data_IF_361983729305
#
_entry.id   IF_361983729305
#
_cell.length_a   1.000
_cell.length_b   1.000
_cell.length_c   1.000
_cell.angle_alpha   90.00
_cell.angle_beta   90.00
_cell.angle_gamma   90.00
#
_symmetry.space_group_name_H-M   'P 1'
#
loop_
_entity.id
_entity.type
_entity.pdbx_description
1 polymer ?
#
# COMPACT_ATOMS: atom_id res chain seq x y z
N UNK A 1 7.67 33.45 4.65
CA UNK A 1 7.63 33.38 6.12
C UNK A 1 8.17 32.04 6.43
N UNK A 2 9.73 32.10 6.82
CA UNK A 2 10.34 31.30 7.87
C UNK A 2 10.25 31.93 8.72
N UNK A 3 10.54 30.40 10.22
CA UNK A 3 10.61 30.73 11.58
C UNK A 3 11.50 28.97 11.91
N UNK A 4 12.37 28.89 11.83
CA UNK A 4 13.58 28.37 12.61
C UNK A 4 12.89 28.15 14.37
N UNK A 5 13.02 27.52 14.96
CA UNK A 5 14.07 27.13 16.03
C UNK A 5 13.87 25.93 16.93
N UNK A 6 15.17 25.79 17.41
CA UNK A 6 15.77 24.72 17.93
C UNK A 6 15.05 24.76 19.34
N UNK A 7 15.75 23.52 20.35
CA UNK A 7 16.50 23.37 21.32
C UNK A 7 15.27 23.32 22.85
N UNK A 8 14.99 21.55 23.24
CA UNK A 8 15.37 21.29 24.87
C UNK A 8 14.04 21.30 26.01
N UNK A 9 13.35 20.06 26.04
CA UNK A 9 12.52 19.81 27.65
C UNK A 9 13.85 19.47 28.70
N UNK A 10 13.87 20.40 29.39
CA UNK A 10 14.56 20.01 30.83
C UNK A 10 13.60 18.99 31.06
N UNK A 11 13.75 17.42 31.57
CA UNK A 11 13.01 16.27 32.41
C UNK A 11 13.96 16.70 34.08
N UNK A 12 13.09 17.06 34.74
CA UNK A 12 13.41 16.96 36.08
C UNK A 12 12.79 15.53 37.18
N UNK A 13 13.92 14.86 37.21
CA UNK A 13 13.51 13.56 38.01
C UNK A 13 13.99 13.71 39.63
N UNK A 14 13.30 13.54 40.38
CA UNK A 14 13.01 13.69 42.00
C UNK A 14 12.89 11.82 41.94
N UNK A 15 14.32 11.33 42.84
CA UNK A 15 13.85 10.04 43.35
C UNK A 15 14.61 9.83 44.33
N UNK A 16 14.06 9.47 45.37
CA UNK A 16 13.79 9.43 47.28
C UNK A 16 15.20 8.35 47.22
N UNK A 17 15.40 8.87 48.41
CA UNK A 17 16.36 8.01 49.45
C UNK A 17 16.62 6.77 49.84
N UNK A 18 17.69 6.07 49.60
CA UNK A 18 17.88 5.39 51.04
C UNK A 18 18.94 5.30 51.52
N UNK A 19 19.32 5.37 52.11
CA UNK A 19 20.50 5.83 52.94
C UNK A 19 21.27 4.19 53.39
N UNK A 20 22.38 3.96 53.31
CA UNK A 20 23.32 3.59 54.79
C UNK A 20 25.04 3.77 54.59
N UNK A 21 25.43 4.42 56.01
CA UNK A 21 26.51 4.17 56.68
C UNK A 21 27.48 4.19 55.85
N UNK A 22 28.40 5.71 55.44
CA UNK A 22 30.13 5.94 56.24
C UNK A 22 30.23 5.77 57.68
N UNK A 23 31.14 5.11 57.76
CA UNK A 23 31.87 5.05 59.18
C UNK A 23 33.32 5.40 58.55
N UNK A 24 34.29 6.17 59.09
CA UNK A 24 35.69 6.63 58.69
C UNK A 24 36.76 5.68 59.63
N UNK A 25 38.07 5.63 59.00
CA UNK A 25 39.41 5.61 60.17
C UNK A 25 39.47 4.62 60.46
N UNK A 26 40.38 5.04 61.37
CA UNK A 26 41.89 4.59 60.21
C UNK A 26 43.03 4.05 60.69
N UNK A 27 43.86 4.23 59.45
CA UNK A 27 45.14 3.29 59.43
C UNK A 27 46.33 3.74 60.44
N UNK A 28 46.78 2.32 60.84
CA UNK A 28 48.57 2.32 61.67
C UNK A 28 49.20 1.77 60.56
N UNK A 29 50.48 2.02 60.86
CA UNK A 29 51.63 1.80 60.15
C UNK A 29 52.82 1.64 61.31
N UNK A 30 53.42 0.13 61.21
CA UNK A 30 54.38 0.23 62.13
C UNK A 30 55.83 0.39 61.80
N UNK A 31 56.71 1.59 62.14
CA UNK A 31 57.98 1.90 62.12
C UNK A 31 59.11 1.25 62.92
N UNK A 32 59.85 0.77 62.95
CA UNK A 32 60.69 0.31 63.78
C UNK A 32 62.25 1.06 63.80
N UNK A 33 62.85 2.22 64.04
CA UNK A 33 63.76 2.66 63.93
C UNK A 33 64.93 1.67 65.74
N UNK A 34 66.07 0.97 65.59
CA UNK A 34 66.25 0.88 66.78
C UNK A 34 67.91 2.36 66.58
N UNK A 35 67.85 3.04 67.91
CA UNK A 35 69.08 4.36 67.58
C UNK A 35 69.49 3.43 69.41
N UNK A 36 70.60 3.37 69.50
CA UNK A 36 72.11 3.29 70.29
C UNK A 36 71.53 4.79 71.13
N UNK A 37 71.62 4.53 72.79
CA UNK A 37 72.35 5.24 73.57
C UNK A 37 73.35 3.92 74.53
N UNK A 38 74.89 5.02 74.48
CA UNK A 38 76.04 3.99 75.55
C UNK A 38 75.66 4.37 76.84
N UNK A 39 76.55 3.23 77.64
CA UNK A 39 76.04 3.56 79.07
C UNK A 39 77.42 3.39 79.45
N UNK A 40 77.63 4.40 80.42
CA UNK A 40 78.72 5.13 81.05
C UNK A 40 78.39 4.48 82.76
N UNK A 41 79.71 3.46 82.83
CA UNK A 41 79.84 3.15 84.29
C UNK A 41 80.54 4.02 85.83
N UNK A 42 79.68 3.73 86.87
CA UNK A 42 80.27 3.52 88.33
C UNK A 42 79.80 2.53 89.37
N UNK A 43 80.47 1.80 89.43
CA UNK A 43 80.77 1.43 91.13
C UNK A 43 80.07 1.36 92.48
N UNK A 44 80.13 0.52 93.32
CA UNK A 44 80.18 -0.05 94.13
C UNK A 44 80.59 -1.54 94.71
N UNK A 45 80.94 -2.50 95.59
CA UNK A 45 81.70 -2.96 95.18
C UNK A 45 81.30 -4.74 96.79
N UNK A 46 81.42 -5.73 95.88
CA UNK A 46 81.16 -6.62 97.19
C UNK A 46 82.63 -7.59 97.32
N UNK A 47 82.85 -8.78 98.07
CA UNK A 47 84.38 -8.87 98.24
C UNK A 47 84.83 -10.35 97.79
N UNK A 48 86.20 -10.55 97.76
CA UNK A 48 86.89 -11.31 96.94
C UNK A 48 86.79 -12.55 97.93
N UNK A 49 86.35 -13.97 97.53
CA UNK A 49 86.45 -14.66 98.25
C UNK A 49 87.49 -15.75 96.87
N UNK A 50 88.42 -15.97 97.65
CA UNK A 50 89.71 -17.11 96.02
C UNK A 50 88.63 -18.12 96.29
N UNK A 51 89.21 -18.90 95.66
CA UNK A 51 88.52 -20.60 94.63
C UNK A 51 88.84 -20.44 93.25
N UNK A 52 90.08 -21.29 92.76
CA UNK A 52 90.39 -21.61 91.73
C UNK A 52 88.82 -22.84 91.21
N UNK A 53 88.12 -22.21 90.62
CA UNK A 53 86.85 -22.80 90.23
C UNK A 53 86.96 -23.14 88.65
N UNK A 54 86.53 -24.45 88.18
CA UNK A 54 86.71 -25.31 86.99
C UNK A 54 86.04 -24.30 85.85
N UNK A 55 86.25 -23.82 84.69
CA UNK A 55 85.50 -22.95 83.64
C UNK A 55 85.25 -24.51 82.35
N UNK A 56 85.30 -25.32 82.69
CA UNK A 56 85.17 -26.48 81.54
C UNK A 56 83.39 -26.46 81.54
N UNK A 57 83.00 -26.86 82.73
CA UNK A 57 81.84 -26.82 83.03
C UNK A 57 80.44 -25.87 82.18
N UNK A 58 81.29 -24.88 82.80
CA UNK A 58 80.80 -23.18 82.08
C UNK A 58 80.76 -23.04 80.91
N UNK A 59 81.90 -23.23 80.24
CA UNK A 59 81.33 -23.05 79.02
C UNK A 59 81.04 -24.34 77.77
N UNK A 60 80.92 -25.29 78.68
CA UNK A 60 79.74 -26.61 78.16
C UNK A 60 78.44 -26.08 78.39
N UNK A 61 77.66 -25.68 79.33
CA UNK A 61 76.36 -25.38 79.58
C UNK A 61 76.53 -23.89 78.26
N UNK A 62 77.64 -22.92 78.36
CA UNK A 62 77.31 -21.95 77.52
C UNK A 62 76.93 -22.01 76.37
N UNK A 63 78.07 -23.23 75.70
CA UNK A 63 78.21 -23.96 73.84
C UNK A 63 76.60 -24.51 74.21
N UNK A 64 76.11 -25.31 74.85
CA UNK A 64 74.27 -25.69 75.13
C UNK A 64 73.32 -24.33 74.56
N UNK A 65 73.71 -23.06 75.42
CA UNK A 65 72.27 -22.23 75.68
C UNK A 65 72.71 -21.34 74.12
N UNK A 66 74.08 -21.48 73.51
CA UNK A 66 74.32 -21.13 72.26
C UNK A 66 73.33 -21.69 71.01
N UNK A 67 73.70 -23.09 71.35
CA UNK A 67 73.10 -24.25 70.64
C UNK A 67 71.33 -24.07 70.50
N UNK A 68 71.17 -23.91 71.57
CA UNK A 68 69.75 -23.79 71.37
C UNK A 68 69.31 -22.26 70.89
N UNK A 69 69.76 -21.07 71.33
CA UNK A 69 69.79 -20.13 71.09
C UNK A 69 69.94 -20.18 69.29
N UNK A 70 71.05 -20.81 68.66
CA UNK A 70 70.79 -20.83 67.33
C UNK A 70 69.46 -22.13 66.84
N UNK A 71 69.14 -22.60 67.44
CA UNK A 71 68.00 -23.67 66.87
C UNK A 71 66.86 -23.14 66.92
N UNK A 72 66.48 -22.30 67.97
CA UNK A 72 65.62 -21.03 68.04
C UNK A 72 65.54 -20.21 67.13
N UNK A 73 66.87 -19.52 66.48
CA UNK A 73 67.01 -18.65 65.51
C UNK A 73 66.98 -18.83 64.18
N UNK A 74 67.26 -20.98 63.96
CA UNK A 74 66.98 -21.02 62.83
C UNK A 74 65.37 -21.14 62.66
N UNK A 75 64.77 -22.04 63.46
CA UNK A 75 62.97 -22.35 63.80
C UNK A 75 62.53 -20.90 63.27
N UNK A 76 62.69 -19.80 63.96
CA UNK A 76 62.43 -18.60 63.75
C UNK A 76 62.63 -17.75 62.53
N UNK A 77 63.50 -18.49 61.20
CA UNK A 77 63.92 -18.05 60.49
C UNK A 77 62.65 -18.68 59.45
N UNK A 78 62.75 -20.45 59.35
CA UNK A 78 62.04 -21.05 59.11
C UNK A 78 60.52 -20.16 58.85
N UNK A 79 60.01 -20.17 60.15
CA UNK A 79 59.09 -19.56 60.31
C UNK A 79 58.63 -18.33 59.56
N UNK A 80 59.56 -17.26 59.39
CA UNK A 80 59.64 -16.47 58.85
C UNK A 80 59.53 -16.29 57.22
N UNK A 81 60.24 -17.75 57.05
CA UNK A 81 60.08 -17.93 55.30
C UNK A 81 59.16 -18.25 54.99
N UNK A 82 58.33 -19.25 55.45
CA UNK A 82 56.94 -19.66 55.24
C UNK A 82 55.80 -18.72 55.84
N UNK A 83 56.31 -17.36 56.68
CA UNK A 83 55.07 -16.10 56.46
C UNK A 83 55.36 -15.50 55.38
N UNK A 84 56.52 -15.24 54.57
CA UNK A 84 56.78 -14.51 53.59
C UNK A 84 56.50 -14.97 51.99
N UNK A 85 56.11 -16.40 51.95
CA UNK A 85 55.85 -17.27 51.26
C UNK A 85 53.99 -17.21 50.74
N UNK A 86 53.64 -17.23 52.52
CA UNK A 86 51.73 -17.10 52.53
C UNK A 86 51.60 -15.55 52.63
N UNK A 87 52.28 -14.91 52.30
CA UNK A 87 52.23 -13.24 52.38
C UNK A 87 52.67 -12.86 50.53
N UNK A 88 53.53 -13.30 49.79
CA UNK A 88 53.35 -13.57 48.65
C UNK A 88 52.00 -13.50 47.87
N UNK A 89 51.88 -15.29 48.40
CA UNK A 89 50.59 -15.96 48.21
C UNK A 89 49.36 -15.27 48.23
N UNK A 90 49.51 -14.55 49.31
CA UNK A 90 47.85 -13.64 49.58
C UNK A 90 47.87 -12.18 48.87
N UNK A 91 49.43 -11.99 48.44
CA UNK A 91 49.32 -10.46 47.55
C UNK A 91 48.89 -11.12 45.79
N UNK A 92 49.47 -12.21 45.35
CA UNK A 92 49.19 -12.54 44.43
C UNK A 92 47.72 -12.79 43.89
N UNK A 93 47.14 -13.77 44.99
CA UNK A 93 45.76 -13.57 45.21
C UNK A 93 44.49 -12.71 45.33
N UNK A 94 45.18 -11.66 45.94
CA UNK A 94 44.70 -10.06 45.88
C UNK A 94 45.15 -9.90 44.77
N UNK A 95 45.88 -9.71 43.74
CA UNK A 95 46.15 -8.93 43.07
C UNK A 95 44.76 -9.53 41.46
N UNK A 96 45.29 -11.80 41.57
CA UNK A 96 44.17 -11.95 40.66
C UNK A 96 43.01 -11.83 41.29
N UNK A 97 42.07 -11.70 42.17
CA UNK A 97 41.03 -11.25 42.58
C UNK A 97 40.67 -9.77 41.69
N UNK A 98 41.31 -8.79 42.42
CA UNK A 98 41.22 -7.50 41.45
C UNK A 98 41.23 -7.46 40.14
N UNK A 99 41.83 -8.46 39.75
CA UNK A 99 41.52 -8.17 37.74
C UNK A 99 40.24 -9.17 37.71
N UNK A 100 39.92 -9.95 38.36
CA UNK A 100 38.61 -10.75 38.40
C UNK A 100 37.26 -10.38 38.65
N UNK A 101 37.71 -9.22 39.51
CA UNK A 101 36.61 -7.79 39.48
C UNK A 101 36.48 -7.32 38.71
N UNK A 102 37.69 -6.33 38.31
CA UNK A 102 37.39 -5.81 36.87
C UNK A 102 36.82 -6.30 35.84
N UNK A 103 37.45 -7.70 35.64
CA UNK A 103 36.41 -8.63 34.31
C UNK A 103 35.44 -8.46 34.36
N UNK A 104 34.87 -8.80 35.85
CA UNK A 104 33.07 -9.29 35.85
C UNK A 104 32.71 -7.82 35.83
N UNK A 105 33.15 -6.44 36.39
CA UNK A 105 32.36 -5.22 36.33
C UNK A 105 32.10 -5.09 34.70
N UNK A 106 33.17 -5.25 33.95
CA UNK A 106 33.42 -4.87 32.46
C UNK A 106 32.39 -5.51 31.41
N UNK A 107 32.23 -6.89 32.25
CA UNK A 107 31.51 -7.36 31.00
C UNK A 107 29.73 -7.06 31.76
N UNK A 108 29.38 -7.54 32.61
CA UNK A 108 28.19 -6.95 33.65
C UNK A 108 27.92 -5.09 33.13
N UNK A 109 28.79 -4.92 32.59
CA UNK A 109 27.95 -3.44 31.66
C UNK A 109 28.00 -3.08 30.24
N UNK A 110 28.50 -4.75 29.93
CA UNK A 110 28.37 -4.69 28.40
C UNK A 110 27.26 -5.70 27.95
N UNK A 111 26.79 -6.61 28.49
CA UNK A 111 26.04 -7.62 28.62
C UNK A 111 24.40 -7.27 28.28
N UNK A 112 23.83 -6.46 29.28
CA UNK A 112 22.53 -6.15 29.15
C UNK A 112 21.92 -4.90 28.18
N UNK A 113 22.79 -4.18 27.78
CA UNK A 113 22.26 -3.00 26.85
C UNK A 113 22.43 -3.28 25.22
N UNK A 114 23.36 -3.67 24.83
CA UNK A 114 24.37 -3.71 23.44
C UNK A 114 22.42 -4.83 22.83
N UNK A 115 21.95 -5.26 23.22
CA UNK A 115 21.29 -6.96 23.11
C UNK A 115 19.51 -5.74 23.16
N UNK A 116 19.40 -4.70 24.14
CA UNK A 116 17.96 -4.46 24.69
C UNK A 116 18.05 -3.52 22.99
N UNK A 117 19.49 -2.63 23.13
CA UNK A 117 19.43 -1.53 22.06
C UNK A 117 19.24 -2.04 20.54
N UNK A 118 19.69 -2.99 19.96
CA UNK A 118 19.70 -3.77 19.18
C UNK A 118 18.32 -3.72 18.88
N UNK A 119 17.37 -4.66 19.57
CA UNK A 119 15.80 -5.03 19.51
C UNK A 119 15.16 -3.51 19.43
N UNK A 120 15.39 -2.84 20.35
CA UNK A 120 14.74 -1.29 20.30
C UNK A 120 15.10 -0.76 19.07
N UNK A 121 15.90 -0.71 17.96
CA UNK A 121 16.61 0.13 16.96
C UNK A 121 15.59 -0.65 15.66
N UNK A 122 15.17 -2.02 16.12
CA UNK A 122 14.56 -2.59 14.70
C UNK A 122 13.26 -2.25 15.41
N UNK A 123 12.77 -2.61 16.23
CA UNK A 123 11.10 -2.07 16.77
C UNK A 123 10.83 -0.36 16.65
N UNK A 124 11.97 0.66 16.14
CA UNK A 124 11.58 1.66 15.71
C UNK A 124 11.86 1.36 13.84
N UNK A 125 12.47 1.02 13.61
CA UNK A 125 12.61 0.91 12.08
C UNK A 125 11.33 0.48 11.20
N UNK A 126 10.94 -0.94 12.38
CA UNK A 126 9.62 -1.54 11.84
C UNK A 126 8.58 -0.39 12.30
N UNK A 127 8.14 0.56 12.68
CA UNK A 127 7.32 1.11 13.22
C UNK A 127 7.45 2.49 12.42
N UNK A 128 8.66 2.62 12.13
CA UNK A 128 8.83 3.65 11.17
C UNK A 128 8.40 3.01 9.68
N UNK A 129 8.47 1.72 8.88
CA UNK A 129 7.94 1.29 8.03
C UNK A 129 6.89 1.33 8.07
N UNK A 130 6.22 0.91 9.05
CA UNK A 130 4.69 0.75 8.78
C UNK A 130 4.04 1.85 9.14
N UNK A 131 4.50 3.35 9.53
CA UNK A 131 4.15 4.64 8.97
C UNK A 131 4.12 5.32 7.37
N UNK A 132 5.28 4.67 6.84
CA UNK A 132 5.43 5.10 6.02
C UNK A 132 4.60 3.96 4.80
N UNK A 133 4.54 3.29 4.98
CA UNK A 133 3.21 2.07 4.32
C UNK A 133 2.35 3.02 4.55
N UNK A 134 1.73 2.86 5.35
CA UNK A 134 0.52 3.47 5.95
C UNK A 134 0.43 5.04 5.25
N UNK A 135 1.26 5.91 5.26
CA UNK A 135 0.95 7.28 4.72
C UNK A 135 0.97 6.66 2.86
N UNK A 136 1.70 6.24 2.44
CA UNK A 136 1.75 5.76 1.06
C UNK A 136 0.18 5.13 0.95
N UNK A 137 -0.42 3.81 2.04
CA UNK A 137 -1.44 3.57 1.58
C UNK A 137 -2.60 4.28 1.35
N UNK A 138 -2.65 5.08 2.73
CA UNK A 138 -3.85 6.63 2.49
C UNK A 138 -3.80 7.40 1.66
N UNK A 139 -2.37 7.51 0.63
CA UNK A 139 -2.14 8.82 -0.94
C UNK A 139 -2.63 7.72 -1.85
N UNK A 140 -2.20 6.36 -1.60
CA UNK A 140 -3.25 5.50 -2.72
C UNK A 140 -4.39 5.70 -2.31
N UNK A 141 -5.11 5.29 -1.38
CA UNK A 141 -6.96 5.33 -1.18
C UNK A 141 -7.51 6.65 -1.64
N UNK A 142 -6.64 7.85 -1.49
CA UNK A 142 -7.15 8.60 -1.84
C UNK A 142 -7.28 9.11 -3.40
N UNK A 143 -6.06 8.36 -3.73
CA UNK A 143 -5.92 8.47 -5.44
C UNK A 143 -7.42 7.48 -6.12
N UNK A 144 -7.36 6.06 -5.55
CA UNK A 144 -8.19 5.39 -5.82
C UNK A 144 -9.64 5.95 -5.90
N UNK A 145 -9.82 7.31 -5.08
CA UNK A 145 -11.31 7.59 -4.71
C UNK A 145 -11.47 8.78 -5.48
N UNK A 146 -10.34 9.72 -5.94
CA UNK A 146 -10.40 10.55 -6.94
C UNK A 146 -10.85 9.67 -8.32
N UNK A 147 -10.22 9.12 -8.66
CA UNK A 147 -10.75 8.43 -10.34
C UNK A 147 -11.95 7.68 -10.33
N UNK A 148 -12.17 7.28 -8.73
CA UNK A 148 -13.94 6.15 -8.66
C UNK A 148 -14.47 7.49 -8.98
N UNK A 149 -14.46 8.94 -8.22
CA UNK A 149 -15.79 9.83 -8.84
C UNK A 149 -15.01 9.89 -10.06
N UNK A 150 -14.39 10.59 -11.13
CA UNK A 150 -13.93 10.82 -12.15
C UNK A 150 -14.49 9.79 -13.31
N UNK A 151 -14.39 8.49 -12.89
CA UNK A 151 -15.04 7.54 -13.52
C UNK A 151 -16.93 7.56 -13.73
N UNK A 152 -17.33 7.87 -12.15
CA UNK A 152 -18.86 8.27 -11.96
C UNK A 152 -19.55 9.13 -12.49
N UNK A 153 -18.19 10.67 -12.75
CA UNK A 153 -18.89 11.98 -13.71
C UNK A 153 -18.51 11.73 -14.89
N UNK A 154 -17.85 10.85 -15.46
CA UNK A 154 -17.69 10.48 -17.07
C UNK A 154 -18.67 8.98 -17.69
N UNK A 155 -19.11 8.32 -16.51
CA UNK A 155 -20.18 7.68 -16.99
C UNK A 155 -21.38 8.09 -16.63
N UNK A 156 -22.30 9.29 -15.61
CA UNK A 156 -23.36 10.26 -16.10
C UNK A 156 -23.28 11.01 -17.29
N UNK A 157 -22.40 11.61 -17.63
CA UNK A 157 -22.05 12.64 -18.36
C UNK A 157 -22.33 11.15 -20.16
N UNK A 158 -21.81 9.80 -19.93
CA UNK A 158 -22.44 9.26 -21.67
C UNK A 158 -23.66 8.80 -21.11
N UNK A 159 -24.49 8.64 -20.15
CA UNK A 159 -25.99 8.36 -19.69
C UNK A 159 -26.74 9.55 -20.18
N UNK A 160 -26.40 10.73 -20.24
CA UNK A 160 -26.49 12.01 -20.69
C UNK A 160 -26.82 11.86 -22.11
N UNK A 161 -25.75 11.42 -23.00
CA UNK A 161 -25.24 11.53 -24.45
C UNK A 161 -26.37 10.92 -25.03
N UNK A 162 -26.46 9.80 -24.49
CA UNK A 162 -27.47 8.35 -24.77
C UNK A 162 -28.48 8.90 -24.77
N UNK A 163 -28.98 9.50 -23.74
CA UNK A 163 -30.38 9.77 -23.95
C UNK A 163 -30.79 10.97 -24.72
N UNK A 164 -29.64 12.08 -24.70
CA UNK A 164 -29.96 13.24 -25.78
C UNK A 164 -30.42 12.60 -26.98
N UNK A 165 -29.19 11.09 -27.87
CA UNK A 165 -29.17 10.43 -28.97
C UNK A 165 -30.52 9.99 -29.23
N UNK A 166 -30.90 9.53 -28.14
CA UNK A 166 -32.38 8.88 -28.48
C UNK A 166 -33.93 9.75 -28.37
N UNK A 167 -33.16 10.81 -27.90
CA UNK A 167 -34.65 11.93 -28.32
C UNK A 167 -34.18 12.54 -29.59
N UNK A 168 -32.92 13.03 -30.00
CA UNK A 168 -32.54 13.24 -30.96
C UNK A 168 -33.05 12.14 -32.41
N UNK A 169 -33.02 10.85 -32.61
CA UNK A 169 -33.26 9.95 -32.85
C UNK A 169 -34.88 9.75 -33.02
N UNK A 170 -35.79 9.84 -32.07
CA UNK A 170 -37.14 9.83 -31.26
C UNK A 170 -37.54 11.58 -32.17
N UNK A 171 -37.04 12.55 -32.69
CA UNK A 171 -37.17 13.79 -32.93
C UNK A 171 -37.16 13.75 -34.78
N UNK A 172 -36.15 12.86 -34.89
CA UNK A 172 -36.00 12.66 -36.24
C UNK A 172 -36.70 11.73 -37.21
N UNK A 173 -37.22 10.80 -36.47
CA UNK A 173 -38.50 9.97 -36.66
C UNK A 173 -39.36 10.32 -36.85
N UNK A 174 -40.12 11.16 -35.66
CA UNK A 174 -40.74 11.76 -36.28
C UNK A 174 -41.15 12.82 -37.47
N UNK A 175 -39.82 13.66 -37.66
CA UNK A 175 -40.09 14.29 -38.97
C UNK A 175 -39.84 13.71 -40.35
N UNK A 176 -39.99 12.56 -40.26
CA UNK A 176 -39.33 10.95 -41.78
C UNK A 176 -41.10 11.14 -41.57
N UNK A 177 -42.00 11.09 -40.48
CA UNK A 177 -43.29 10.98 -40.58
C UNK A 177 -44.02 11.95 -41.55
N UNK A 178 -43.92 12.96 -40.70
CA UNK A 178 -44.21 14.54 -41.08
C UNK A 178 -44.16 14.47 -42.64
N UNK A 179 -42.91 14.60 -42.75
CA UNK A 179 -42.49 14.59 -44.53
C UNK A 179 -43.66 13.10 -45.26
N UNK A 180 -43.42 11.68 -45.21
CA UNK A 180 -44.09 11.16 -45.58
C UNK A 180 -45.84 11.63 -46.07
N UNK A 181 -46.07 11.88 -44.49
CA UNK A 181 -47.75 12.20 -44.65
C UNK A 181 -47.49 13.58 -45.70
N UNK A 182 -46.85 14.53 -45.84
CA UNK A 182 -46.91 15.40 -46.52
C UNK A 182 -46.57 15.27 -48.12
N UNK A 183 -45.93 14.02 -48.24
CA UNK A 183 -45.69 13.75 -49.91
C UNK A 183 -47.34 13.24 -50.24
N UNK A 184 -47.53 12.52 -49.02
CA UNK A 184 -49.13 11.58 -49.38
C UNK A 184 -50.27 12.70 -49.71
N UNK A 185 -50.29 13.91 -49.02
CA UNK A 185 -50.87 14.94 -49.08
C UNK A 185 -50.93 16.00 -50.46
N UNK A 186 -49.27 15.83 -50.89
CA UNK A 186 -49.58 16.35 -52.13
C UNK A 186 -49.48 15.59 -53.54
N UNK A 187 -49.60 14.32 -53.25
CA UNK A 187 -50.01 13.02 -54.32
C UNK A 187 -51.67 13.44 -54.29
N UNK A 188 -52.27 13.41 -53.12
CA UNK A 188 -53.98 14.11 -53.41
C UNK A 188 -53.99 15.01 -54.14
N UNK A 189 -52.96 16.24 -53.55
CA UNK A 189 -53.63 17.33 -54.25
C UNK A 189 -53.47 17.12 -55.88
N UNK A 190 -52.12 16.57 -56.20
CA UNK A 190 -51.85 16.46 -57.65
C UNK A 190 -52.93 15.72 -58.30
N UNK A 191 -53.53 15.05 -58.23
CA UNK A 191 -54.80 14.05 -58.22
C UNK A 191 -55.73 14.21 -58.49
N UNK A 192 -56.03 15.41 -57.42
CA UNK A 192 -57.14 16.37 -57.60
C UNK A 192 -57.14 17.43 -58.64
N UNK A 193 -55.62 18.23 -58.83
CA UNK A 193 -55.37 18.96 -60.04
C UNK A 193 -55.79 18.26 -61.06
N UNK A 194 -55.06 17.00 -61.38
CA UNK A 194 -55.09 15.95 -62.36
C UNK A 194 -56.86 15.91 -62.95
N UNK A 195 -57.60 15.47 -61.98
CA UNK A 195 -58.93 15.57 -62.18
C UNK A 195 -59.79 16.57 -62.43
N UNK A 196 -59.99 18.00 -61.96
CA UNK A 196 -60.21 19.32 -62.39
C UNK A 196 -59.54 19.83 -63.71
N UNK A 197 -58.34 19.09 -64.19
CA UNK A 197 -58.04 19.71 -65.08
C UNK A 197 -58.58 19.05 -66.80
N UNK A 198 -58.61 17.39 -66.21
CA UNK A 198 -59.50 17.00 -67.21
C UNK A 198 -61.15 17.77 -67.57
N UNK A 199 -62.05 17.74 -66.19
CA UNK A 199 -63.28 18.38 -66.56
C UNK A 199 -63.15 19.36 -66.98
N UNK A 200 -62.01 20.54 -67.02
CA UNK A 200 -61.85 21.83 -67.75
C UNK A 200 -62.07 21.43 -69.10
N UNK A 201 -60.84 19.76 -69.43
CA UNK A 201 -60.84 19.42 -70.64
C UNK A 201 -62.02 19.44 -71.50
N UNK A 202 -62.73 18.61 -70.67
CA UNK A 202 -64.31 18.45 -70.99
C UNK A 202 -65.23 19.14 -71.20
N UNK A 203 -65.05 20.72 -70.57
CA UNK A 203 -66.13 21.55 -70.40
C UNK A 203 -65.59 22.18 -71.93
N UNK A 204 -64.52 22.30 -72.30
CA UNK A 204 -63.90 23.26 -73.37
C UNK A 204 -64.46 22.10 -74.23
N UNK A 205 -64.01 21.15 -74.61
CA UNK A 205 -64.68 20.10 -75.44
C UNK A 205 -66.51 20.55 -75.66
N UNK A 206 -66.90 20.53 -74.71
CA UNK A 206 -68.51 20.88 -74.84
C UNK A 206 -68.64 22.03 -75.21
N UNK A 207 -68.04 23.32 -75.01
CA UNK A 207 -68.16 24.42 -75.66
C UNK A 207 -68.01 24.31 -76.85
N UNK A 208 -66.63 23.97 -76.98
CA UNK A 208 -66.51 24.22 -78.27
C UNK A 208 -67.64 23.39 -79.83
N UNK A 209 -68.30 22.14 -79.17
CA UNK A 209 -69.03 21.35 -79.62
C UNK A 209 -70.74 22.04 -80.24
N UNK A 210 -70.74 22.62 -78.96
CA UNK A 210 -71.88 23.92 -78.80
C UNK A 210 -71.95 24.74 -79.85
N UNK A 211 -70.58 25.78 -79.46
CA UNK A 211 -70.02 26.42 -80.36
C UNK A 211 -69.96 26.28 -81.54
N UNK A 212 -69.62 25.03 -81.81
CA UNK A 212 -69.45 24.44 -83.76
C UNK A 212 -71.01 24.14 -84.27
N UNK A 213 -72.08 23.82 -83.01
CA UNK A 213 -73.68 23.60 -83.95
C UNK A 213 -74.36 24.76 -83.64
N UNK A 214 -73.99 25.84 -82.87
CA UNK A 214 -74.53 27.19 -82.80
C UNK A 214 -74.11 28.28 -84.36
N UNK A 215 -72.92 27.77 -84.27
CA UNK A 215 -72.03 28.49 -85.51
C UNK A 215 -71.86 27.45 -86.85
N UNK A 216 -72.46 26.63 -87.09
CA UNK A 216 -72.92 25.34 -87.75
C UNK A 216 -74.33 25.41 -88.16
N UNK A 217 -75.44 25.96 -87.54
CA UNK A 217 -76.84 26.75 -87.97
C UNK A 217 -76.16 28.01 -89.45
N UNK A 218 -75.94 27.99 -89.71
CA UNK A 218 -75.71 29.31 -90.53
C UNK A 218 -74.11 28.98 -91.79
N UNK A 219 -74.43 27.50 -92.56
CA UNK A 219 -73.84 26.87 -93.26
C UNK A 219 -74.47 26.20 -94.33
N UNK A 220 -75.44 26.94 -95.25
CA UNK A 220 -75.99 26.55 -96.35
C UNK A 220 -76.97 27.07 -97.20
N UNK A 221 -75.91 27.38 -98.53
CA UNK A 221 -75.85 28.03 -99.73
C UNK A 221 -75.39 29.29 -100.13
N UNK A 222 -74.28 28.61 -101.13
CA UNK A 222 -74.12 29.60 -101.96
C UNK A 222 -73.36 28.91 -102.98
N UNK A 223 -74.18 28.38 -104.19
CA UNK A 223 -74.14 28.08 -105.15
C UNK A 223 -74.43 29.85 -106.27
N UNK A 224 -73.55 30.25 -107.14
CA UNK A 224 -73.62 31.52 -107.91
C UNK A 224 -74.60 31.75 -108.35
N UNK A 225 -75.18 33.33 -108.78
CA UNK A 225 -75.69 33.68 -109.78
C UNK A 225 -76.09 35.41 -109.14
N UNK A 226 -75.17 35.57 -110.22
CA UNK A 226 -75.25 37.29 -110.62
C UNK A 226 -76.43 37.62 -110.91
N UNK A 227 -76.71 39.11 -110.19
CA UNK A 227 -78.01 40.45 -110.67
C UNK A 227 -79.22 40.32 -110.42
N UNK A 228 -80.03 41.52 -110.79
CA UNK A 228 -79.45 42.99 -110.24
C UNK A 228 -81.21 44.04 -109.68
N UNK A 229 -81.07 44.34 -108.95
CA UNK A 229 -82.87 45.30 -108.39
C UNK A 229 -82.39 46.02 -107.07
N UNK A 230 -81.94 46.30 -106.67
CA UNK A 230 -82.48 47.11 -105.52
C UNK A 230 -81.09 48.72 -104.84
N UNK A 231 -80.27 49.15 -105.54
CA UNK A 231 -79.58 50.21 -105.11
C UNK A 231 -79.97 51.84 -105.85
N UNK A 232 -81.83 51.68 -105.76
CA UNK A 232 -82.29 53.00 -105.60
C UNK A 232 -83.37 53.22 -104.40
N UNK A 233 -83.87 51.86 -104.00
CA UNK A 233 -84.90 52.20 -102.88
C UNK A 233 -83.90 52.48 -101.63
N UNK A 234 -82.43 51.89 -101.57
CA UNK A 234 -81.67 52.10 -100.09
C UNK A 234 -81.27 53.48 -100.25
N UNK A 235 -81.13 54.45 -101.65
CA UNK A 235 -80.17 55.42 -101.74
C UNK A 235 -81.42 56.31 -101.14
N UNK A 236 -82.79 56.53 -101.43
CA UNK A 236 -83.84 57.04 -100.94
C UNK A 236 -84.62 57.35 -99.57
N UNK A 237 -84.29 55.96 -99.13
CA UNK A 237 -83.88 56.31 -97.74
C UNK A 237 -82.78 56.69 -97.01
N UNK A 238 -81.65 56.95 -97.31
CA UNK A 238 -80.58 57.45 -96.95
C UNK A 238 -80.68 58.90 -96.96
N UNK A 239 -81.78 59.37 -98.07
CA UNK A 239 -81.72 60.86 -98.42
C UNK A 239 -82.89 61.14 -97.57
N UNK A 240 -83.79 60.62 -97.00
CA UNK A 240 -84.55 61.03 -96.00
C UNK A 240 -84.32 60.81 -94.79
N UNK A 241 -83.30 60.12 -94.30
CA UNK A 241 -82.68 59.80 -92.95
C UNK A 241 -81.96 61.53 -93.00
N UNK A 242 -81.23 61.66 -94.14
CA UNK A 242 -80.38 63.27 -94.19
C UNK A 242 -81.07 64.03 -93.77
N UNK A 243 -82.59 63.96 -94.45
CA UNK A 243 -83.53 65.34 -93.86
C UNK A 243 -83.75 65.07 -92.87
N UNK A 244 -83.98 64.33 -92.40
CA UNK A 244 -84.96 64.35 -90.39
C UNK A 244 -83.72 64.57 -89.71
N UNK A 245 -82.04 64.26 -90.09
CA UNK A 245 -81.32 65.11 -89.11
C UNK A 245 -81.75 66.47 -88.79
N UNK A 246 -82.98 66.79 -87.84
CA UNK A 246 -82.61 67.87 -87.13
C UNK A 246 -81.26 68.19 -86.58
N UNK A 247 -80.52 69.11 -86.67
CA UNK A 247 -79.93 69.34 -85.89
C UNK A 247 -80.54 70.00 -84.01
N UNK A 248 -80.61 68.46 -83.22
CA UNK A 248 -80.58 68.88 -81.94
C UNK A 248 -79.41 69.50 -81.67
N UNK A 249 -78.65 70.71 -81.20
CA UNK A 249 -77.87 70.94 -80.04
C UNK A 249 -77.64 70.03 -78.84
N UNK A 250 -77.36 69.22 -78.53
CA UNK A 250 -77.38 68.65 -77.02
C UNK A 250 -75.80 69.01 -77.25
N UNK A 251 -75.45 70.17 -76.49
CA UNK A 251 -74.00 70.06 -75.64
C UNK A 251 -74.28 68.62 -74.36
N UNK A 252 -73.51 67.95 -75.00
CA UNK A 252 -72.68 67.29 -73.87
C UNK A 252 -71.55 66.72 -74.74
N UNK A 253 -70.28 66.48 -74.11
CA UNK A 253 -69.27 66.51 -74.49
C UNK A 253 -69.21 65.34 -74.29
N UNK A 254 -69.38 64.28 -75.84
CA UNK A 254 -68.95 63.02 -76.49
C UNK A 254 -67.90 62.56 -75.35
N UNK A 255 -67.61 61.48 -74.47
CA UNK A 255 -66.83 60.89 -73.52
C UNK A 255 -65.69 60.73 -74.84
N UNK A 256 -64.20 61.34 -74.24
CA UNK A 256 -63.72 60.56 -75.59
C UNK A 256 -63.23 59.25 -75.08
N UNK A 257 -63.55 58.54 -76.16
CA UNK A 257 -63.47 56.50 -75.51
C UNK A 257 -61.57 56.62 -76.35
N UNK A 258 -61.32 57.60 -76.83
CA UNK A 258 -59.66 57.40 -77.43
C UNK A 258 -58.53 57.76 -76.05
N UNK A 259 -59.10 58.56 -74.95
CA UNK A 259 -58.71 58.74 -73.96
C UNK A 259 -58.71 57.65 -72.83
N UNK A 260 -60.18 57.20 -73.02
CA UNK A 260 -60.16 56.13 -71.72
C UNK A 260 -59.49 54.72 -72.49
N UNK A 261 -59.59 54.21 -73.49
CA UNK A 261 -58.78 53.31 -73.91
C UNK A 261 -56.83 53.46 -74.13
N UNK A 262 -56.69 54.80 -73.92
CA UNK A 262 -55.46 55.29 -73.57
C UNK A 262 -54.90 54.89 -72.30
N UNK A 263 -55.85 55.35 -71.04
CA UNK A 263 -55.79 55.27 -70.11
C UNK A 263 -55.47 53.57 -69.67
N UNK A 264 -56.82 52.78 -69.83
CA UNK A 264 -57.08 51.50 -69.56
C UNK A 264 -55.89 50.94 -70.35
N UNK A 265 -55.26 51.26 -71.19
CA UNK A 265 -53.41 50.55 -71.86
C UNK A 265 -52.45 51.10 -71.26
N UNK A 266 -52.31 52.38 -70.28
CA UNK A 266 -51.44 52.96 -69.43
C UNK A 266 -51.07 51.70 -68.35
N UNK A 267 -52.38 51.47 -67.88
CA UNK A 267 -53.12 51.09 -66.23
C UNK A 267 -52.74 49.48 -66.78
N UNK A 268 -52.75 48.82 -68.08
CA UNK A 268 -52.15 47.42 -67.94
C UNK A 268 -50.73 47.05 -68.15
N UNK A 269 -49.95 48.48 -68.73
CA UNK A 269 -48.83 48.60 -68.66
C UNK A 269 -48.05 48.61 -67.63
N UNK A 270 -48.52 49.27 -66.93
CA UNK A 270 -47.96 49.70 -65.42
C UNK A 270 -48.44 48.87 -64.72
N UNK A 271 -49.62 47.47 -64.16
CA UNK A 271 -49.46 45.96 -63.97
C UNK A 271 -48.87 45.25 -64.09
N UNK A 272 -48.90 45.10 -66.04
CA UNK A 272 -47.97 44.44 -66.37
C UNK A 272 -46.25 44.85 -65.38
N UNK A 273 -46.06 45.24 -65.79
CA UNK A 273 -44.61 46.21 -65.16
C UNK A 273 -44.71 45.97 -63.99
N UNK A 274 -45.61 46.21 -62.71
CA UNK A 274 -45.83 45.70 -61.52
C UNK A 274 -45.46 44.50 -61.03
N UNK A 275 -46.50 43.63 -61.99
CA UNK A 275 -46.54 42.03 -61.70
C UNK A 275 -45.30 41.58 -62.00
N UNK A 276 -44.65 41.68 -63.22
CA UNK A 276 -43.02 41.68 -63.46
C UNK A 276 -42.04 41.95 -62.59
N UNK A 277 -42.21 43.08 -61.73
CA UNK A 277 -40.90 43.48 -60.70
C UNK A 277 -41.51 42.59 -59.57
N UNK A 278 -42.73 42.23 -59.18
CA UNK A 278 -43.25 41.49 -58.22
C UNK A 278 -42.73 40.35 -58.43
N UNK A 279 -42.66 39.76 -59.34
CA UNK A 279 -42.59 38.11 -59.55
C UNK A 279 -40.53 38.12 -59.74
N UNK A 280 -39.82 39.21 -59.83
CA UNK A 280 -38.31 39.60 -60.02
C UNK A 280 -38.41 39.41 -58.29
N UNK A 281 -38.92 40.14 -57.98
CA UNK A 281 -38.36 40.49 -56.34
C UNK A 281 -38.68 39.21 -55.61
N UNK A 282 -39.48 39.04 -55.83
CA UNK A 282 -40.06 37.18 -55.52
C UNK A 282 -39.14 36.12 -55.84
N UNK A 283 -38.42 36.00 -56.56
CA UNK A 283 -37.77 34.77 -57.46
C UNK A 283 -36.42 35.60 -56.38
N UNK A 284 -35.90 36.64 -56.55
CA UNK A 284 -34.61 37.29 -55.70
C UNK A 284 -34.62 36.90 -54.29
N UNK A 285 -35.75 37.13 -53.86
CA UNK A 285 -36.10 36.45 -52.18
C UNK A 285 -36.20 35.32 -51.78
N UNK A 286 -36.41 34.73 -52.70
CA UNK A 286 -36.68 32.82 -53.06
C UNK A 286 -34.72 32.48 -53.11
N UNK A 287 -34.41 33.04 -53.77
CA UNK A 287 -32.66 32.79 -53.44
C UNK A 287 -31.63 32.76 -53.21
N UNK A 288 -31.94 33.97 -52.30
CA UNK A 288 -31.89 34.61 -51.40
C UNK A 288 -31.93 33.75 -49.86
N UNK A 289 -33.11 33.57 -49.82
CA UNK A 289 -33.59 32.46 -48.87
C UNK A 289 -32.92 30.82 -48.84
N UNK A 290 -32.68 30.58 -50.21
CA UNK A 290 -32.14 29.07 -50.84
C UNK A 290 -30.55 29.32 -50.33
N UNK A 291 -30.46 30.57 -51.00
CA UNK A 291 -28.83 30.78 -50.35
C UNK A 291 -28.05 30.96 -48.87
N UNK A 292 -29.04 31.50 -47.96
CA UNK A 292 -28.90 31.55 -47.13
C UNK A 292 -28.76 29.83 -46.13
N UNK A 293 -29.80 29.46 -46.47
CA UNK A 293 -30.12 28.36 -46.15
C UNK A 293 -28.91 27.20 -46.31
N UNK A 294 -28.36 27.27 -47.63
CA UNK A 294 -27.36 26.36 -48.13
C UNK A 294 -25.90 26.68 -47.44
N UNK A 295 -26.05 28.02 -47.07
CA UNK A 295 -24.76 28.67 -46.07
C UNK A 295 -25.28 27.66 -44.82
N UNK A 296 -26.11 28.20 -44.30
CA UNK A 296 -26.20 27.71 -42.77
C UNK A 296 -25.69 25.74 -42.54
N UNK A 297 -26.61 25.18 -43.93
CA UNK A 297 -26.46 23.74 -43.54
C UNK A 297 -24.99 23.62 -43.69
N UNK A 298 -23.94 24.49 -44.66
CA UNK A 298 -22.36 24.17 -44.81
C UNK A 298 -21.84 24.63 -43.19
N UNK A 299 -21.64 25.70 -42.87
CA UNK A 299 -21.70 25.91 -41.25
C UNK A 299 -22.00 24.74 -40.26
N UNK A 300 -22.96 24.27 -40.45
CA UNK A 300 -23.77 23.25 -39.95
C UNK A 300 -22.99 21.70 -39.93
N UNK A 301 -22.72 21.58 -41.35
CA UNK A 301 -21.61 20.52 -41.84
C UNK A 301 -19.98 20.81 -41.40
N UNK A 302 -19.29 22.09 -41.54
CA UNK A 302 -18.30 22.04 -40.71
C UNK A 302 -18.30 22.01 -39.07
N UNK A 303 -19.13 22.54 -38.91
CA UNK A 303 -19.01 22.47 -37.17
C UNK A 303 -19.61 20.93 -36.73
N UNK A 304 -20.22 20.08 -37.06
CA UNK A 304 -20.35 18.65 -36.87
C UNK A 304 -18.78 18.16 -37.48
N UNK A 305 -18.22 18.62 -38.33
CA UNK A 305 -17.40 17.71 -38.92
C UNK A 305 -15.81 18.62 -38.07
N UNK A 306 -15.53 19.71 -37.05
CA UNK A 306 -14.96 20.35 -36.23
C UNK A 306 -15.01 19.38 -34.77
N UNK A 307 -16.61 18.83 -34.43
CA UNK A 307 -16.70 18.36 -33.41
C UNK A 307 -16.25 16.53 -33.52
N UNK A 308 -16.63 16.01 -34.37
CA UNK A 308 -16.36 14.69 -34.85
C UNK A 308 -14.42 14.90 -34.70
N UNK A 309 -13.85 15.35 -35.45
CA UNK A 309 -11.95 15.89 -35.12
C UNK A 309 -12.09 15.63 -33.66
N UNK A 310 -12.47 16.68 -32.68
CA UNK A 310 -11.90 16.85 -31.50
C UNK A 310 -12.53 15.05 -30.65
N UNK A 311 -13.65 14.89 -31.34
CA UNK A 311 -14.13 13.24 -30.43
C UNK A 311 -12.72 12.13 -30.81
N UNK A 312 -12.74 12.70 -32.46
CA UNK A 312 -11.76 11.38 -32.57
C UNK A 312 -10.26 11.76 -31.69
N UNK A 313 -9.37 12.95 -31.50
CA UNK A 313 -8.61 13.70 -31.06
C UNK A 313 -8.71 12.86 -29.14
N UNK A 314 -9.62 13.64 -28.72
CA UNK A 314 -9.97 12.73 -27.23
C UNK A 314 -9.80 11.41 -27.46
N UNK A 315 -10.38 10.44 -28.21
CA UNK A 315 -10.53 8.79 -28.39
C UNK A 315 -8.87 8.56 -28.37
N UNK A 316 -8.21 9.03 -28.70
CA UNK A 316 -6.73 9.03 -29.05
C UNK A 316 -5.89 9.37 -28.45
N UNK A 317 -6.14 10.29 -27.57
CA UNK A 317 -5.49 10.84 -26.06
C UNK A 317 -6.26 9.58 -25.02
N UNK A 318 -7.13 8.85 -24.67
CA UNK A 318 -7.66 8.39 -23.79
C UNK A 318 -6.98 6.95 -24.26
N UNK A 319 -6.83 6.87 -25.65
CA UNK A 319 -6.53 5.77 -26.00
C UNK A 319 -4.46 5.75 -25.06
N UNK A 320 -4.12 6.35 -26.05
CA UNK A 320 -2.43 6.35 -25.25
C UNK A 320 -2.09 6.39 -23.98
N UNK A 321 -3.01 7.21 -23.01
CA UNK A 321 -3.26 7.26 -21.08
C UNK A 321 -3.60 6.12 -20.88
N UNK A 322 -4.84 5.17 -21.66
CA UNK A 322 -4.71 3.66 -20.80
C UNK A 322 -3.70 2.92 -21.86
N UNK A 323 -3.42 2.76 -22.98
CA UNK A 323 -2.10 2.15 -22.61
C UNK A 323 -0.38 2.62 -22.09
N UNK A 324 -0.82 3.32 -21.75
CA UNK A 324 0.59 4.13 -20.40
C UNK A 324 0.34 3.78 -19.03
N UNK A 325 -1.28 3.32 -18.89
CA UNK A 325 -1.54 2.78 -17.74
C UNK A 325 -1.28 1.58 -17.35
N UNK A 326 -1.82 0.53 -18.11
CA UNK A 326 -1.49 -0.44 -18.70
C UNK A 326 0.06 -1.01 -18.83
N UNK A 327 0.96 -0.27 -19.17
CA UNK A 327 2.31 -0.67 -19.17
C UNK A 327 2.79 -0.28 -17.60
N UNK A 328 2.34 0.76 -17.09
CA UNK A 328 2.80 1.33 -15.73
C UNK A 328 2.19 -0.14 -14.73
N UNK A 329 1.21 -0.63 -14.94
CA UNK A 329 0.44 -1.86 -14.18
C UNK A 329 1.14 -3.03 -14.72
N UNK A 330 1.78 -3.26 -15.75
CA UNK A 330 2.52 -4.55 -15.91
C UNK A 330 3.90 -4.18 -15.46
N UNK A 331 4.41 -3.26 -15.06
CA UNK A 331 5.90 -2.81 -14.69
C UNK A 331 5.75 -3.55 -12.90
N UNK A 332 4.93 -3.12 -12.14
CA UNK A 332 4.38 -2.87 -11.27
C UNK A 332 3.95 -4.28 -10.77
N UNK A 333 3.31 -5.21 -11.34
CA UNK A 333 3.09 -6.73 -11.35
C UNK A 333 4.30 -7.09 -11.48
N UNK A 334 5.07 -7.06 -12.49
CA UNK A 334 6.53 -7.62 -12.80
C UNK A 334 7.00 -7.38 -11.00
N UNK A 335 7.61 -5.80 -10.53
CA UNK A 335 8.20 -5.63 -9.79
C UNK A 335 7.96 -6.45 -8.17
N UNK A 336 6.15 -6.87 -8.56
CA UNK A 336 5.25 -7.31 -7.14
C UNK A 336 5.80 -8.78 -7.14
N UNK A 337 6.16 -9.72 -8.32
CA UNK A 337 6.51 -10.98 -8.32
C UNK A 337 8.10 -10.99 -8.62
N UNK A 338 8.61 -10.17 -8.77
CA UNK A 338 10.35 -9.81 -8.08
C UNK A 338 10.62 -10.19 -6.58
N UNK A 339 9.66 -9.52 -6.03
CA UNK A 339 9.68 -9.26 -4.36
C UNK A 339 8.99 -10.48 -3.66
N UNK A 340 7.92 -11.07 -4.08
CA UNK A 340 7.66 -12.63 -4.16
C UNK A 340 8.98 -13.61 -4.07
N UNK A 341 9.03 -13.53 -5.13
CA UNK A 341 10.30 -14.45 -5.73
C UNK A 341 11.82 -14.08 -5.01
N UNK A 342 12.31 -13.08 -4.67
CA UNK A 342 12.85 -12.63 -3.36
C UNK A 342 12.60 -12.91 -2.18
N UNK A 343 11.91 -13.15 -1.53
CA UNK A 343 10.46 -13.28 -0.48
C UNK A 343 10.86 -14.76 -0.05
N UNK A 344 10.47 -15.51 -1.27
CA UNK A 344 10.76 -17.08 -1.36
C UNK A 344 11.87 -17.33 -1.20
N UNK A 345 12.95 -16.82 -1.80
CA UNK A 345 13.97 -17.17 -1.38
C UNK A 345 15.10 -17.14 -0.24
N UNK A 346 15.03 -15.91 0.37
CA UNK A 346 14.88 -15.65 1.51
C UNK A 346 14.25 -16.79 2.59
N UNK A 347 13.14 -16.71 2.37
CA UNK A 347 12.54 -17.97 3.24
C UNK A 347 13.07 -19.13 3.05
N UNK A 348 13.60 -19.79 1.61
CA UNK A 348 14.27 -21.03 1.98
C UNK A 348 15.67 -20.77 2.37
N UNK A 349 15.83 -19.99 2.24
CA UNK A 349 17.42 -19.79 2.92
C UNK A 349 17.41 -19.86 4.67
N UNK A 350 16.04 -19.58 4.97
CA UNK A 350 16.52 -19.40 6.44
C UNK A 350 15.51 -20.38 7.00
N UNK A 351 14.78 -21.39 5.95
CA UNK A 351 14.54 -22.93 6.34
C UNK A 351 16.08 -23.83 6.16
N UNK A 352 16.58 -23.51 5.32
CA UNK A 352 17.81 -24.65 5.25
C UNK A 352 18.30 -24.27 6.56
N UNK A 353 18.63 -23.16 7.00
CA UNK A 353 19.54 -22.57 8.03
C UNK A 353 18.89 -23.40 9.37
N UNK A 354 17.85 -23.26 9.87
CA UNK A 354 16.82 -24.20 10.67
C UNK A 354 17.68 -25.36 10.60
N UNK A 355 17.40 -26.05 9.60
CA UNK A 355 17.17 -27.59 9.00
C UNK A 355 18.63 -27.80 9.41
N UNK A 356 19.75 -27.14 8.94
CA UNK A 356 21.14 -27.69 9.70
C UNK A 356 21.24 -27.44 11.15
N UNK A 357 20.98 -26.28 11.44
CA UNK A 357 20.54 -26.16 12.89
C UNK A 357 19.95 -27.21 13.96
N UNK A 358 18.78 -27.96 13.39
CA UNK A 358 18.22 -28.70 13.55
C UNK A 358 18.83 -30.20 13.65
N UNK A 359 19.73 -30.18 12.42
CA UNK A 359 20.89 -31.63 11.87
C UNK A 359 21.78 -31.81 13.31
N UNK A 360 22.63 -30.66 13.64
CA UNK A 360 23.62 -29.88 14.41
C UNK A 360 23.19 -30.84 15.96
N UNK A 361 22.06 -30.22 16.25
CA UNK A 361 21.14 -30.38 17.35
C UNK A 361 21.15 -31.83 17.51
N UNK A 362 20.58 -32.74 16.62
CA UNK A 362 20.46 -33.91 16.62
C UNK A 362 21.36 -34.85 16.73
N UNK A 363 22.77 -34.39 16.15
CA UNK A 363 24.17 -34.63 16.20
C UNK A 363 24.92 -34.97 17.60
N UNK A 364 24.48 -33.91 18.10
CA UNK A 364 24.99 -33.19 19.35
C UNK A 364 24.18 -34.19 20.33
N UNK A 365 22.98 -34.20 20.26
CA UNK A 365 22.17 -35.46 21.21
C UNK A 365 22.40 -37.18 21.07
N UNK A 366 22.96 -37.37 20.05
CA UNK A 366 23.13 -38.51 19.85
C UNK A 366 24.37 -39.03 19.85
N UNK A 367 25.64 -37.94 19.96
CA UNK A 367 27.26 -37.80 20.94
C UNK A 367 26.93 -38.49 21.85
N UNK A 368 25.94 -37.42 22.57
CA UNK A 368 25.47 -37.02 24.22
C UNK A 368 25.10 -38.55 24.78
N UNK A 369 23.91 -39.29 24.37
CA UNK A 369 23.54 -40.56 23.88
C UNK A 369 25.01 -41.79 23.95
N UNK A 370 25.24 -41.68 23.32
CA UNK A 370 26.95 -42.27 22.90
C UNK A 370 27.95 -42.24 24.33
N UNK A 371 27.90 -41.05 24.80
CA UNK A 371 28.98 -40.77 26.26
C UNK A 371 28.36 -41.36 27.16
N UNK A 372 26.84 -41.48 27.39
CA UNK A 372 26.47 -41.98 28.58
C UNK A 372 26.52 -43.32 28.26
N UNK A 373 26.02 -44.06 27.39
CA UNK A 373 26.42 -45.34 27.11
C UNK A 373 27.80 -45.49 27.73
N UNK A 374 28.56 -45.58 27.33
CA UNK A 374 30.37 -45.13 27.53
C UNK A 374 30.64 -45.25 29.14
N UNK A 375 30.01 -44.40 29.23
CA UNK A 375 30.06 -44.36 31.09
C UNK A 375 29.61 -45.10 31.95
N UNK A 376 28.15 -45.34 31.56
CA UNK A 376 27.76 -46.61 32.24
C UNK A 376 28.50 -47.80 31.90
N UNK A 377 29.06 -48.23 30.94
CA UNK A 377 29.65 -49.30 30.54
C UNK A 377 31.14 -49.40 31.77
N UNK A 378 32.03 -47.85 31.42
CA UNK A 378 32.89 -48.15 32.46
C UNK A 378 32.70 -47.82 33.91
N UNK A 379 31.62 -47.70 34.33
CA UNK A 379 31.14 -47.78 35.85
C UNK A 379 30.98 -49.22 36.01
N UNK A 380 30.30 -49.87 35.35
CA UNK A 380 29.89 -51.40 35.05
C UNK A 380 31.86 -52.38 35.24
N UNK A 381 32.16 -51.86 34.24
CA UNK A 381 33.84 -52.36 34.81
C UNK A 381 34.05 -52.30 36.47
N UNK A 382 34.05 -50.69 36.47
CA UNK A 382 34.46 -50.16 37.91
C UNK A 382 33.45 -51.24 38.89
N UNK A 383 32.26 -51.31 38.64
CA UNK A 383 31.87 -52.74 39.97
C UNK A 383 32.29 -53.74 39.75
N UNK A 384 32.26 -54.47 38.68
CA UNK A 384 33.06 -55.57 38.65
C UNK A 384 34.61 -55.82 39.28
N UNK A 385 35.18 -54.71 39.27
CA UNK A 385 36.39 -54.57 39.89
C UNK A 385 36.68 -54.60 41.21
N UNK A 386 35.93 -53.63 41.93
CA UNK A 386 35.06 -53.48 43.34
C UNK A 386 35.03 -55.12 43.91
N UNK A 387 34.31 -55.49 43.03
CA UNK A 387 34.00 -57.01 43.84
C UNK A 387 34.94 -57.77 43.53
N UNK A 388 35.94 -58.15 42.18
CA UNK A 388 37.39 -58.72 42.30
C UNK A 388 38.57 -58.34 43.53
N UNK A 389 38.02 -57.06 44.19
CA UNK A 389 39.23 -56.70 45.17
C UNK A 389 38.72 -56.78 45.82
N UNK A 390 37.23 -56.91 46.54
CA UNK A 390 36.53 -57.36 47.42
C UNK A 390 37.12 -58.57 47.95
N UNK A 391 37.04 -59.44 46.80
CA UNK A 391 37.15 -61.01 46.72
C UNK A 391 38.55 -61.47 47.04
N UNK A 392 39.30 -60.98 46.38
CA UNK A 392 40.77 -60.39 46.70
C UNK A 392 41.22 -60.36 47.88
N UNK A 393 40.86 -58.95 48.61
CA UNK A 393 40.91 -59.15 50.00
C UNK A 393 40.42 -60.21 51.09
N UNK A 394 39.41 -60.85 51.14
CA UNK A 394 39.13 -62.03 51.78
C UNK A 394 39.47 -62.90 51.93
N UNK A 395 40.39 -63.12 50.49
CA UNK A 395 41.14 -64.77 50.55
C UNK A 395 42.61 -63.80 51.15
N UNK A 396 43.18 -62.79 51.09
CA UNK A 396 43.76 -62.47 52.34
C UNK A 396 43.90 -62.50 53.38
N UNK A 397 42.82 -61.80 54.01
CA UNK A 397 42.70 -62.07 54.98
C UNK A 397 42.60 -63.52 55.91
N UNK A 398 42.01 -64.17 54.94
CA UNK A 398 41.90 -65.71 55.18
C UNK A 398 42.78 -66.20 55.10
N UNK A 399 44.55 -65.94 54.68
CA UNK A 399 45.40 -66.27 54.55
C UNK A 399 45.90 -65.84 55.71
N UNK A 400 45.88 -64.64 56.34
CA UNK A 400 46.59 -63.53 57.16
C UNK A 400 46.64 -64.78 58.90
N UNK A 401 44.87 -65.40 58.46
CA UNK A 401 44.30 -65.59 59.74
C UNK A 401 44.74 -67.82 60.14
N UNK A 402 45.61 -68.02 58.44
CA UNK A 402 46.46 -69.24 58.76
C UNK A 402 47.48 -69.00 59.06
N UNK A 403 48.26 -67.81 58.52
CA UNK A 403 49.22 -67.65 59.38
C UNK A 403 50.52 -66.71 60.27
N UNK A 404 48.80 -66.04 61.30
CA UNK A 404 49.11 -65.95 62.24
C UNK A 404 48.54 -66.95 63.53
N UNK A 405 49.41 -67.15 64.59
CA UNK A 405 49.03 -67.60 66.02
C UNK A 405 48.19 -66.35 67.19
N UNK A 406 47.43 -66.64 67.77
CA UNK A 406 46.40 -65.74 68.17
C UNK A 406 47.02 -65.09 68.88
N UNK A 407 47.46 -63.47 68.53
CA UNK A 407 47.30 -62.45 69.19
C UNK A 407 46.18 -61.00 69.44
N UNK A 408 45.29 -61.54 70.55
CA UNK A 408 43.97 -60.53 70.32
C UNK A 408 44.71 -59.16 70.46
N UNK A 409 44.54 -58.59 69.85
CA UNK A 409 43.46 -56.83 70.09
C UNK A 409 43.22 -55.82 69.10
N UNK A 410 41.98 -55.96 69.22
CA UNK A 410 41.09 -54.33 68.45
C UNK A 410 41.20 -53.93 67.59
N UNK A 411 40.92 -53.74 66.39
CA UNK A 411 39.83 -52.62 65.72
C UNK A 411 38.61 -52.92 65.46
N UNK A 412 37.53 -52.72 66.35
CA UNK A 412 36.29 -52.40 65.76
C UNK A 412 36.02 -51.44 64.75
N UNK A 413 35.58 -51.75 63.31
CA UNK A 413 35.76 -50.74 62.44
C UNK A 413 34.01 -51.06 62.52
N UNK A 414 33.08 -50.00 62.99
CA UNK A 414 31.78 -49.41 62.96
C UNK A 414 31.87 -49.20 61.32
N UNK A 415 31.48 -49.72 60.43
CA UNK A 415 30.60 -49.50 59.21
C UNK A 415 29.33 -48.64 59.61
N UNK A 416 29.86 -47.14 59.61
CA UNK A 416 28.20 -46.36 59.87
C UNK A 416 27.96 -46.02 58.15
N UNK A 417 27.18 -47.15 57.81
CA UNK A 417 25.98 -46.85 57.13
C UNK A 417 25.68 -45.72 56.99
N UNK A 418 25.99 -44.43 55.88
CA UNK A 418 25.35 -43.92 54.90
C UNK A 418 24.31 -44.11 54.41
N UNK A 419 23.11 -43.92 55.35
CA UNK A 419 21.95 -43.65 54.47
C UNK A 419 21.65 -43.37 53.47
N UNK A 420 22.21 -43.82 52.23
CA UNK A 420 21.76 -43.32 50.90
C UNK A 420 20.29 -43.23 50.51
N UNK A 421 19.58 -42.08 50.79
CA UNK A 421 18.51 -41.94 50.58
C UNK A 421 18.40 -42.13 49.03
N UNK A 422 18.21 -43.49 48.55
CA UNK A 422 17.13 -43.80 47.54
C UNK A 422 16.00 -43.28 47.63
N UNK A 423 15.67 -42.26 47.61
CA UNK A 423 14.43 -41.87 46.88
C UNK A 423 14.09 -42.29 45.78
N UNK A 424 13.63 -43.45 45.66
CA UNK A 424 12.79 -43.26 44.37
C UNK A 424 11.95 -42.67 43.78
N UNK A 425 12.67 -41.92 42.77
CA UNK A 425 11.67 -40.58 42.56
C UNK A 425 11.26 -41.67 41.36
N UNK A 426 9.53 -41.76 41.80
CA UNK A 426 8.42 -42.49 41.33
C UNK A 426 8.25 -41.70 39.90
N UNK A 427 8.59 -42.75 39.04
CA UNK A 427 8.05 -42.13 37.80
C UNK A 427 6.95 -41.01 37.68
N UNK A 428 7.82 -39.99 37.06
CA UNK A 428 7.11 -39.21 36.76
C UNK A 428 6.32 -39.23 35.41
N UNK A 429 5.05 -40.02 35.65
CA UNK A 429 4.16 -39.41 34.34
C UNK A 429 3.49 -38.32 34.02
N UNK A 430 4.05 -37.48 33.32
CA UNK A 430 3.83 -36.27 32.94
C UNK A 430 2.70 -36.21 32.23
N UNK A 431 1.39 -35.68 33.25
CA UNK A 431 0.36 -35.60 32.21
C UNK A 431 0.36 -34.44 31.89
N UNK A 432 0.88 -34.38 30.43
CA UNK A 432 0.70 -33.01 30.03
C UNK A 432 -0.56 -32.78 28.90
N UNK A 433 -1.37 -31.55 29.66
CA UNK A 433 -2.41 -31.46 29.00
C UNK A 433 -2.20 -30.19 27.94
N UNK A 434 -2.39 -30.82 26.65
CA UNK A 434 -2.28 -29.72 25.45
C UNK A 434 -3.13 -28.53 25.43
N UNK A 435 -3.56 -27.35 25.97
CA UNK A 435 -4.72 -26.59 25.90
C UNK A 435 -4.20 -26.08 24.41
N UNK A 436 -4.95 -26.23 23.71
CA UNK A 436 -4.65 -25.63 22.32
C UNK A 436 -6.22 -24.12 22.30
N UNK A 437 -5.43 -23.38 21.85
CA UNK A 437 -5.72 -21.44 21.87
C UNK A 437 -6.32 -21.15 20.53
N UNK A 438 -7.17 -21.55 20.19
CA UNK A 438 -7.36 -20.55 18.68
C UNK A 438 -8.02 -19.36 18.97
N UNK A 439 -7.62 -18.35 18.42
CA UNK A 439 -7.92 -16.61 18.48
C UNK A 439 -8.63 -16.58 17.27
N UNK A 440 -9.21 -15.96 16.88
CA UNK A 440 -9.68 -15.08 15.53
C UNK A 440 -9.45 -13.85 15.64
N UNK A 441 -8.68 -13.31 14.55
CA UNK A 441 -8.34 -11.64 14.41
C UNK A 441 -8.86 -11.06 13.19
N UNK A 442 -9.00 -10.14 13.42
CA UNK A 442 -9.65 -9.63 12.28
C UNK A 442 -9.22 -7.51 12.68
N UNK A 443 -8.38 -7.84 11.65
CA UNK A 443 -8.32 -5.34 11.81
C UNK A 443 -7.38 -5.37 12.94
N UNK A 444 -6.92 -6.29 13.48
CA UNK A 444 -6.06 -6.38 14.92
C UNK A 444 -6.81 -6.51 16.60
N UNK A 445 -7.94 -6.82 16.18
CA UNK A 445 -8.95 -7.24 17.81
C UNK A 445 -9.30 -8.58 17.45
N UNK A 446 -9.68 -8.75 19.08
CA UNK A 446 -9.68 -10.52 18.83
C UNK A 446 -11.31 -10.62 19.06
N UNK A 447 -11.90 -10.79 17.88
CA UNK A 447 -13.72 -10.81 17.77
C UNK A 447 -14.15 -12.57 18.31
N UNK A 448 -13.14 -13.55 18.71
CA UNK A 448 -13.52 -14.79 19.33
C UNK A 448 -12.08 -15.72 20.10
N UNK A 449 -12.63 -15.90 20.98
CA UNK A 449 -11.49 -16.58 21.43
C UNK A 449 -12.33 -17.90 22.05
N UNK A 450 -11.56 -19.35 21.29
CA UNK A 450 -11.91 -20.32 21.75
C UNK A 450 -10.84 -21.28 22.41
N UNK A 451 -10.74 -21.86 23.62
CA UNK A 451 -9.88 -22.81 24.32
C UNK A 451 -10.70 -24.12 24.74
N UNK A 452 -9.98 -24.94 24.04
CA UNK A 452 -10.33 -26.71 23.80
C UNK A 452 -8.98 -27.38 24.90
N UNK A 453 -9.56 -27.94 25.87
CA UNK A 453 -8.24 -28.75 26.37
C UNK A 453 -8.61 -30.27 26.10
N UNK A 454 -7.68 -30.67 25.62
CA UNK A 454 -7.68 -32.25 25.60
C UNK A 454 -6.87 -33.12 26.80
N UNK A 455 -7.74 -33.53 27.18
CA UNK A 455 -6.86 -34.62 28.17
C UNK A 455 -6.53 -35.93 27.44
N UNK A 456 -5.51 -36.46 26.85
CA UNK A 456 -4.91 -37.44 26.59
C UNK A 456 -5.12 -38.16 27.83
N UNK A 457 -5.61 -39.62 27.25
CA UNK A 457 -5.88 -40.80 28.49
C UNK A 457 -4.99 -41.73 27.69
N UNK A 458 -3.91 -42.14 28.48
CA UNK A 458 -2.91 -43.08 28.17
C UNK A 458 -3.22 -44.53 28.10
#
# INVERSE_FOLDING_TARGET
NPGTAHITPTFTMESRRLSYGRRFGPTWSPTWSPTERPRSRSTHPTPRTSGTMDFSSAKVLNSEFRETRTNEKVEMMELNDRFASYIEKVRLLEQRNKVLVLELNRTREQEPSRVADVYQEELRELRRRVELLGTAKARAEVQRDGLAEELGSLREKLQQEVTLRLEAESTLAAYRQDVDAAALARLDLERRVGSLQDEVAFLQKVHEEVTLLWCGGSRGGSHGGTDPSSPQELRELQEQLAQHRVHVEIDASKPDLTAALRDIRVQYEAMAASNMQETEEWYKSKFADLTDAAARHAEALRAAKHEANEYRRQLQALTCDLEALRGSNESLERQLRELEERYALETSAYQDTVGRLEEDIRSLKEEMARHLQEYQDLLNVKLALDIEIATYRKLLEGEESRITVPVQSFSNLQIRETSLDTKSVSEAHLKRSIVVKTVETRDGEVIKESKQEHKEVA
#
